data_IF_016429997137
#
_entry.id   IF_016429997137
#
_cell.length_a   1.000
_cell.length_b   1.000
_cell.length_c   1.000
_cell.angle_alpha   90.00
_cell.angle_beta   90.00
_cell.angle_gamma   90.00
#
_symmetry.space_group_name_H-M   'P 1'
#
loop_
_entity.id
_entity.type
_entity.pdbx_description
1 polymer ?
#
# COMPACT_ATOMS: atom_id res chain seq x y z
N UNK A 1 0.17 -10.23 10.12
CA UNK A 1 0.46 -9.28 8.65
C UNK A 1 0.34 -7.94 9.10
N UNK A 2 0.54 -6.98 7.80
CA UNK A 2 0.42 -5.94 7.76
C UNK A 2 -0.42 -4.96 6.61
N UNK A 3 -1.19 -4.97 7.09
CA UNK A 3 -2.49 -4.22 6.10
C UNK A 3 -2.48 -2.46 5.90
N UNK A 4 -1.62 -2.55 4.83
CA UNK A 4 -1.89 -0.95 4.62
C UNK A 4 -2.69 -0.04 3.33
N UNK A 5 -3.55 -0.68 3.20
CA UNK A 5 -4.71 -0.41 2.50
C UNK A 5 -5.90 -0.93 2.59
N UNK A 6 -6.38 0.39 3.81
CA UNK A 6 -7.65 -0.24 4.35
C UNK A 6 -8.39 1.17 5.06
N UNK A 7 -9.58 1.42 5.32
CA UNK A 7 -9.93 2.67 5.97
C UNK A 7 -11.51 2.66 7.19
N UNK A 8 -10.79 1.34 7.63
CA UNK A 8 -11.67 1.01 8.69
C UNK A 8 -11.23 2.00 10.23
N UNK A 9 -10.02 2.73 10.44
CA UNK A 9 -10.12 3.33 11.39
C UNK A 9 -10.04 4.83 11.27
N UNK A 10 -10.10 5.52 9.80
CA UNK A 10 -10.77 6.65 9.85
C UNK A 10 -12.17 7.04 9.12
N UNK A 11 -12.99 5.97 9.03
CA UNK A 11 -14.28 5.87 8.22
C UNK A 11 -15.21 5.29 9.59
N UNK A 12 -14.80 4.26 10.44
CA UNK A 12 -15.89 3.67 11.19
C UNK A 12 -15.56 3.33 12.58
N UNK A 13 -14.33 3.61 13.03
CA UNK A 13 -13.70 3.58 14.09
C UNK A 13 -14.02 2.13 15.19
N UNK A 14 -15.56 1.66 15.05
CA UNK A 14 -16.20 1.07 15.95
C UNK A 14 -15.77 -0.61 16.45
N UNK A 15 -14.74 -1.25 15.68
CA UNK A 15 -14.81 -2.56 15.49
C UNK A 15 -13.23 -2.74 15.72
N UNK A 16 -12.53 -2.06 15.93
CA UNK A 16 -11.11 -2.25 16.02
C UNK A 16 -10.54 -3.60 16.79
N UNK A 17 -10.79 -4.12 17.37
CA UNK A 17 -10.99 -5.26 17.99
C UNK A 17 -10.87 -6.27 16.94
N UNK A 18 -11.39 -6.07 16.11
CA UNK A 18 -11.18 -7.49 15.59
C UNK A 18 -10.13 -7.91 14.79
N UNK A 19 -9.37 -6.84 14.76
CA UNK A 19 -7.88 -7.16 13.82
C UNK A 19 -7.04 -8.25 14.71
N UNK A 20 -6.95 -8.08 16.02
CA UNK A 20 -6.36 -9.67 16.42
C UNK A 20 -6.98 -10.99 16.13
N UNK A 21 -8.03 -10.78 15.46
CA UNK A 21 -8.70 -11.93 15.41
C UNK A 21 -8.05 -12.50 13.48
N UNK A 22 -7.82 -11.33 12.97
CA UNK A 22 -7.18 -11.86 11.64
C UNK A 22 -5.95 -11.47 11.70
N UNK A 23 -5.38 -11.90 12.97
CA UNK A 23 -3.98 -11.48 13.07
C UNK A 23 -3.51 -10.41 12.31
N UNK A 24 -3.61 -9.51 12.20
CA UNK A 24 -3.44 -8.34 12.14
C UNK A 24 -2.14 -7.38 13.18
N UNK A 25 -1.08 -7.46 12.79
CA UNK A 25 -0.43 -6.43 13.43
C UNK A 25 0.32 -5.36 13.75
N UNK A 26 0.38 -4.79 12.15
CA UNK A 26 -0.08 -3.55 12.17
C UNK A 26 -0.84 -3.21 11.05
N UNK A 27 -1.17 -1.58 11.02
CA UNK A 27 -2.50 -1.51 10.18
C UNK A 27 -2.30 0.31 9.71
N UNK A 28 -2.80 0.55 8.60
CA UNK A 28 -2.67 2.07 8.22
C UNK A 28 -3.68 2.30 8.97
N UNK A 29 -3.53 3.91 8.74
CA UNK A 29 -4.85 4.79 9.22
C UNK A 29 -4.75 6.02 7.76
N UNK A 30 -5.35 5.92 7.14
CA UNK A 30 -5.35 6.63 5.77
C UNK A 30 -6.17 7.53 5.56
N UNK A 31 -5.70 8.48 5.64
CA UNK A 31 -5.83 10.00 5.09
C UNK A 31 -6.31 10.46 3.78
N UNK A 32 -7.03 10.82 3.38
CA UNK A 32 -7.46 11.52 1.55
C UNK A 32 -6.84 12.18 1.74
N UNK A 33 -5.85 12.59 0.54
CA UNK A 33 -5.54 14.44 0.64
C UNK A 33 -5.16 15.31 1.43
N UNK A 34 -5.06 14.64 2.64
CA UNK A 34 -4.36 15.20 3.96
C UNK A 34 -3.71 14.46 4.98
N UNK A 35 -3.23 15.03 6.49
CA UNK A 35 -3.08 14.49 7.24
C UNK A 35 -3.51 15.02 8.67
N UNK A 36 -3.88 14.33 9.63
CA UNK A 36 -4.30 15.13 10.75
C UNK A 36 -3.59 14.14 12.05
N UNK A 37 -2.61 14.69 12.09
CA UNK A 37 -1.45 14.35 13.51
C UNK A 37 -2.22 13.94 14.52
N UNK A 38 -3.46 15.25 14.76
CA UNK A 38 -3.70 14.62 16.24
C UNK A 38 -4.64 13.60 16.70
N UNK A 39 -6.13 13.40 15.21
CA UNK A 39 -6.84 12.51 15.44
C UNK A 39 -5.67 10.54 15.34
N UNK A 40 -4.40 11.10 14.13
CA UNK A 40 -3.48 10.08 14.31
C UNK A 40 -3.00 9.62 15.76
N UNK A 41 -2.62 10.81 16.48
CA UNK A 41 -2.18 10.56 17.82
C UNK A 41 -3.33 9.63 19.05
N UNK A 42 -4.38 9.99 18.80
CA UNK A 42 -5.55 10.03 19.66
C UNK A 42 -5.87 8.13 19.49
N UNK A 43 -5.86 8.06 18.38
CA UNK A 43 -5.99 6.62 17.79
C UNK A 43 -5.11 5.60 18.36
N UNK A 44 -3.38 6.45 18.26
CA UNK A 44 -2.28 5.46 18.60
C UNK A 44 -2.42 5.10 19.87
N UNK A 45 -2.85 6.18 20.82
CA UNK A 45 -2.59 6.09 22.51
C UNK A 45 -4.25 5.13 22.42
N UNK A 46 -5.43 5.18 21.54
CA UNK A 46 -6.39 4.40 21.79
C UNK A 46 -6.03 2.65 21.79
N UNK A 47 -4.87 2.28 21.08
CA UNK A 47 -4.61 1.44 20.08
C UNK A 47 -3.26 0.92 20.37
N UNK A 48 -2.96 0.59 21.62
CA UNK A 48 -1.43 0.55 21.93
C UNK A 48 -0.89 -0.69 21.55
N UNK A 49 -1.92 -1.85 21.38
CA UNK A 49 -1.38 -3.19 20.89
C UNK A 49 -0.90 -3.54 19.41
N UNK A 50 -1.50 -2.40 19.03
CA UNK A 50 -1.64 -2.54 17.08
C UNK A 50 -0.03 -1.02 17.06
N UNK A 51 0.57 -1.76 15.62
CA UNK A 51 1.48 -0.88 15.14
C UNK A 51 0.60 0.08 13.69
N UNK A 52 0.20 1.25 14.54
CA UNK A 52 -0.70 1.81 13.52
C UNK A 52 0.54 2.82 13.03
N UNK A 53 0.02 2.60 11.43
CA UNK A 53 1.32 3.46 10.32
C UNK A 53 0.52 4.63 9.70
N UNK A 54 0.99 5.89 9.83
CA UNK A 54 0.76 7.51 9.45
C UNK A 54 0.44 7.10 7.86
N UNK A 55 -0.61 7.19 6.98
CA UNK A 55 -0.30 7.37 5.94
C UNK A 55 -1.39 8.33 5.18
N UNK A 56 -1.19 8.51 4.24
CA UNK A 56 -1.65 9.68 3.03
C UNK A 56 -1.68 8.64 1.59
N UNK A 57 -3.13 8.65 1.14
CA UNK A 57 -3.35 8.36 0.12
C UNK A 57 -3.77 10.13 -1.14
N UNK A 58 -3.04 9.90 -1.67
CA UNK A 58 -3.10 10.94 -2.43
C UNK A 58 -3.97 10.47 -4.17
N UNK A 59 -4.99 11.34 -3.85
CA UNK A 59 -6.18 11.29 -5.18
C UNK A 59 -5.72 12.41 -5.81
N UNK A 60 -4.83 12.51 -6.99
CA UNK A 60 -4.80 13.24 -7.79
C UNK A 60 -4.76 12.98 -9.31
N UNK A 61 -4.92 14.02 -10.03
CA UNK A 61 -5.16 13.82 -12.02
C UNK A 61 -4.40 14.20 -12.54
N UNK A 62 -3.34 15.31 -11.71
CA UNK A 62 -2.13 15.74 -12.29
C UNK A 62 -0.48 15.21 -11.67
N UNK A 63 0.21 15.51 -12.06
CA UNK A 63 1.80 15.66 -11.62
C UNK A 63 2.21 16.24 -10.49
N UNK A 64 2.00 17.35 -10.55
CA UNK A 64 2.14 18.57 -9.97
C UNK A 64 1.23 18.33 -8.92
N UNK A 65 -0.18 17.78 -8.45
CA UNK A 65 -0.41 17.29 -7.32
C UNK A 65 0.11 16.25 -6.43
N UNK A 66 0.49 15.35 -7.13
CA UNK A 66 1.27 14.27 -6.66
C UNK A 66 2.85 14.65 -6.01
N UNK A 67 3.20 15.62 -6.28
CA UNK A 67 4.60 16.54 -6.12
C UNK A 67 4.32 17.35 -4.96
N UNK A 68 3.42 18.05 -5.02
CA UNK A 68 3.31 19.03 -3.41
C UNK A 68 2.54 18.00 -2.18
N UNK A 69 1.62 16.87 -2.74
CA UNK A 69 1.55 16.03 -1.73
C UNK A 69 2.77 15.18 -1.27
N UNK A 70 4.17 14.99 -1.81
CA UNK A 70 5.44 14.71 -0.96
C UNK A 70 6.09 15.38 -0.39
N UNK A 71 5.75 16.73 -1.29
CA UNK A 71 6.74 17.91 -0.54
C UNK A 71 6.29 18.06 0.65
N UNK A 72 4.66 18.44 1.14
CA UNK A 72 3.92 18.15 2.39
C UNK A 72 4.57 16.95 3.15
N UNK A 73 3.84 15.67 2.80
CA UNK A 73 3.77 14.93 3.87
C UNK A 73 5.04 14.43 4.20
N UNK A 74 5.58 14.05 3.48
CA UNK A 74 6.79 12.94 3.36
C UNK A 74 7.50 12.40 4.36
N UNK A 75 7.95 13.71 5.17
CA UNK A 75 8.56 13.63 6.30
C UNK A 75 7.59 13.68 7.49
N UNK A 76 6.47 13.70 7.13
CA UNK A 76 5.18 13.63 8.32
C UNK A 76 4.35 12.20 8.46
N UNK A 77 4.54 11.42 7.48
CA UNK A 77 3.44 10.22 7.25
C UNK A 77 4.70 9.18 7.12
N UNK A 78 4.39 7.87 7.77
CA UNK A 78 5.18 6.52 7.33
C UNK A 78 4.84 6.12 5.84
N UNK A 79 4.26 6.21 5.39
CA UNK A 79 3.85 6.00 3.96
C UNK A 79 2.75 7.20 3.16
N UNK A 80 3.10 6.92 1.73
CA UNK A 80 2.83 7.88 0.39
C UNK A 80 1.92 7.10 -0.20
N UNK A 81 0.79 6.66 -0.33
CA UNK A 81 0.28 6.03 -1.41
C UNK A 81 -0.30 7.15 -2.49
N UNK A 82 -0.57 7.00 -3.91
CA UNK A 82 -1.40 7.23 -5.03
C UNK A 82 -2.10 6.55 -5.37
N UNK A 83 -3.62 6.59 -5.44
CA UNK A 83 -4.61 6.22 -5.80
C UNK A 83 -5.07 6.63 -7.34
N UNK A 84 -4.40 5.74 -8.09
CA UNK A 84 -4.02 6.05 -9.75
C UNK A 84 -5.02 5.32 -10.68
N UNK A 85 -6.17 5.62 -10.42
CA UNK A 85 -7.10 5.17 -11.89
C UNK A 85 -6.90 6.17 -13.00
N UNK A 86 -6.70 7.19 -13.04
CA UNK A 86 -6.30 8.06 -14.06
C UNK A 86 -4.68 7.70 -14.52
N UNK A 87 -4.18 7.48 -15.98
CA UNK A 87 -3.04 7.04 -16.30
C UNK A 87 -2.35 8.19 -16.23
N UNK A 88 -2.25 9.35 -16.05
CA UNK A 88 -1.55 10.68 -15.49
C UNK A 88 -1.27 10.79 -14.32
N UNK A 89 -1.84 10.38 -12.92
CA UNK A 89 -1.67 10.27 -11.35
C UNK A 89 -0.73 8.90 -11.86
N UNK A 90 -1.07 8.06 -12.54
CA UNK A 90 -0.17 6.65 -12.65
C UNK A 90 1.07 7.04 -12.92
N UNK A 91 1.61 7.63 -13.92
CA UNK A 91 2.69 7.77 -14.49
C UNK A 91 3.05 8.44 -13.39
N UNK A 92 2.98 9.51 -12.96
CA UNK A 92 3.08 10.70 -12.50
C UNK A 92 3.90 9.81 -10.96
N UNK A 93 3.04 9.17 -10.66
CA UNK A 93 3.06 8.18 -9.15
C UNK A 93 4.35 7.23 -9.37
N UNK A 94 4.59 6.66 -10.49
CA UNK A 94 5.78 5.57 -11.26
C UNK A 94 6.85 6.69 -10.90
N UNK A 95 7.11 8.09 -11.39
CA UNK A 95 8.29 8.47 -11.62
C UNK A 95 8.70 9.38 -10.33
N UNK A 96 7.94 9.28 -8.93
CA UNK A 96 8.85 9.78 -7.88
C UNK A 96 9.03 8.69 -6.59
N UNK A 97 10.37 8.53 -6.55
CA UNK A 97 10.60 7.37 -5.23
C UNK A 97 10.44 7.99 -4.29
N UNK A 98 9.71 9.19 -3.94
CA UNK A 98 9.31 8.84 -2.45
C UNK A 98 7.28 8.68 -1.88
N UNK A 99 7.11 7.88 -3.70
CA UNK A 99 5.72 7.16 -3.61
C UNK A 99 5.90 5.60 -3.11
N UNK A 100 5.30 5.17 -2.08
CA UNK A 100 5.83 3.97 -1.35
C UNK A 100 5.12 2.88 -2.19
N UNK A 101 3.98 3.11 -2.85
CA UNK A 101 3.02 2.24 -3.74
C UNK A 101 1.91 2.96 -4.37
N UNK A 102 1.27 2.37 -5.53
CA UNK A 102 0.14 2.67 -6.41
C UNK A 102 -0.46 1.72 -6.04
N UNK A 103 -1.94 2.27 -5.83
CA UNK A 103 -3.24 1.75 -6.13
C UNK A 103 -4.34 1.48 -6.84
N UNK A 104 -4.82 0.57 -7.69
CA UNK A 104 -5.78 0.52 -8.30
C UNK A 104 -5.58 1.42 -9.58
N UNK A 105 -4.20 0.84 -10.26
CA UNK A 105 -3.59 1.32 -11.05
C UNK A 105 -3.66 0.25 -12.38
N UNK A 106 -3.91 0.54 -13.79
CA UNK A 106 -3.99 -0.02 -14.89
C UNK A 106 -2.11 0.05 -15.07
N UNK A 107 -1.09 -0.28 -15.30
CA UNK A 107 0.48 0.14 -15.45
C UNK A 107 0.58 -0.39 -17.10
N UNK A 108 1.33 1.00 -17.18
CA UNK A 108 1.68 0.28 -18.72
C UNK A 108 3.63 0.48 -18.49
N UNK A 109 4.47 -0.11 -19.69
CA UNK A 109 5.24 -0.82 -19.76
C UNK A 109 6.22 0.25 -19.36
N UNK A 110 6.20 1.45 -19.51
CA UNK A 110 7.43 3.08 -19.02
C UNK A 110 7.16 2.92 -17.67
N UNK A 111 5.73 2.69 -17.59
CA UNK A 111 5.39 3.09 -15.45
C UNK A 111 6.15 1.75 -15.41
N UNK A 112 5.80 0.93 -15.19
CA UNK A 112 6.38 -0.35 -14.96
C UNK A 112 8.01 -0.42 -14.39
N UNK A 113 8.45 0.47 -15.59
CA UNK A 113 9.98 0.48 -15.59
C UNK A 113 10.36 1.20 -14.51
N UNK A 114 9.75 2.28 -14.50
CA UNK A 114 9.53 3.50 -13.80
C UNK A 114 9.63 2.90 -12.34
N UNK A 115 8.68 2.48 -11.72
CA UNK A 115 8.53 1.57 -10.80
C UNK A 115 9.30 0.72 -10.02
N UNK A 116 9.94 -0.12 -11.32
CA UNK A 116 11.04 -1.20 -10.61
C UNK A 116 12.50 0.11 -10.44
N UNK A 117 12.64 1.05 -11.14
CA UNK A 117 13.77 2.15 -10.69
C UNK A 117 13.53 2.35 -9.25
N UNK A 118 12.25 2.79 -9.34
CA UNK A 118 12.28 4.14 -8.01
C UNK A 118 11.80 3.48 -6.90
N UNK A 119 11.70 1.83 -7.15
CA UNK A 119 11.56 1.00 -5.76
C UNK A 119 9.84 1.44 -5.26
N UNK A 120 9.18 1.80 -6.20
CA UNK A 120 7.74 2.05 -6.12
C UNK A 120 6.79 0.50 -6.11
N UNK A 121 6.38 -0.01 -5.22
CA UNK A 121 5.66 -1.21 -5.32
C UNK A 121 3.89 -0.82 -6.07
N UNK A 122 3.87 -2.20 -6.67
CA UNK A 122 2.46 -2.38 -6.88
C UNK A 122 1.49 -2.74 -6.51
N UNK A 123 0.29 -2.27 -5.98
CA UNK A 123 -0.43 -2.71 -5.46
C UNK A 123 -1.91 -3.77 -5.88
N UNK A 124 -2.36 -4.20 -5.44
CA UNK A 124 -3.02 -6.15 -5.73
C UNK A 124 -4.42 -5.36 -4.45
N UNK A 125 -5.52 -4.97 -4.43
CA UNK A 125 -6.47 -4.94 -3.52
C UNK A 125 -7.65 -6.10 -3.80
N UNK A 126 -7.67 -6.65 -2.66
CA UNK A 126 -8.73 -7.65 -2.42
C UNK A 126 -10.12 -7.43 -2.76
N UNK A 127 -10.30 -5.62 -2.40
CA UNK A 127 -12.03 -5.30 -2.19
C UNK A 127 -12.27 -4.87 -3.83
N UNK A 128 -11.04 -4.67 -4.69
CA UNK A 128 -11.44 -4.06 -6.04
C UNK A 128 -12.27 -5.78 -6.71
N UNK A 129 -12.18 -6.51 -6.01
CA UNK A 129 -13.10 -8.35 -6.64
C UNK A 129 -14.42 -8.36 -6.09
N UNK A 130 -14.65 -8.19 -4.38
CA UNK A 130 -15.89 -8.54 -4.10
C UNK A 130 -16.85 -7.73 -4.48
N UNK A 131 -16.87 -6.45 -5.25
CA UNK A 131 -18.40 -5.87 -5.42
C UNK A 131 -18.57 -5.92 -6.62
N UNK A 132 -17.84 -6.67 -7.28
CA UNK A 132 -17.79 -6.20 -8.96
C UNK A 132 -18.24 -7.72 -9.64
N UNK A 133 -19.06 -7.97 -10.73
CA UNK A 133 -19.56 -9.05 -11.20
C UNK A 133 -19.70 -9.41 -12.34
N UNK A 134 -19.64 -10.42 -13.24
CA UNK A 134 -19.95 -10.96 -14.66
C UNK A 134 -18.46 -10.31 -15.49
N UNK A 135 -19.01 -9.94 -16.66
CA UNK A 135 -17.38 -9.15 -17.53
C UNK A 135 -16.79 -8.25 -16.88
N UNK A 136 -17.71 -7.41 -15.84
CA UNK A 136 -16.83 -6.20 -15.15
C UNK A 136 -15.06 -7.34 -14.32
N UNK A 137 -15.90 -8.28 -13.69
CA UNK A 137 -14.63 -8.73 -12.63
C UNK A 137 -14.12 -9.63 -13.69
N UNK A 138 -14.57 -10.22 -14.95
CA UNK A 138 -13.26 -11.19 -15.77
C UNK A 138 -12.39 -9.96 -16.49
N UNK A 139 -13.10 -8.52 -16.60
CA UNK A 139 -11.47 -7.53 -17.44
C UNK A 139 -11.13 -6.92 -15.96
N UNK A 140 -11.06 -7.23 -14.63
CA UNK A 140 -10.53 -6.94 -13.69
C UNK A 140 -9.38 -8.07 -13.32
N UNK A 141 -10.18 -9.20 -13.65
CA UNK A 141 -8.68 -10.23 -13.03
C UNK A 141 -8.18 -10.24 -14.61
N UNK A 142 -8.65 -9.84 -15.85
CA UNK A 142 -7.13 -9.94 -17.27
C UNK A 142 -6.22 -8.90 -16.87
N UNK A 143 -6.74 -7.82 -16.32
CA UNK A 143 -5.99 -6.39 -15.43
C UNK A 143 -5.09 -6.54 -14.57
N UNK A 144 -5.46 -7.11 -13.45
CA UNK A 144 -4.31 -7.50 -12.88
C UNK A 144 -3.64 -8.65 -13.57
N UNK A 145 -3.41 -9.89 -14.21
CA UNK A 145 -2.58 -10.52 -14.89
C UNK A 145 -1.85 -10.23 -15.64
N UNK A 146 -2.13 -8.89 -16.42
CA UNK A 146 -1.55 -8.33 -17.23
C UNK A 146 -0.27 -7.13 -16.31
N UNK A 147 -1.03 -6.70 -15.05
CA UNK A 147 -0.34 -6.19 -14.10
C UNK A 147 1.30 -6.57 -13.26
N UNK A 148 0.82 -8.25 -13.32
CA UNK A 148 1.36 -9.10 -12.50
C UNK A 148 2.62 -9.52 -13.53
N UNK A 149 2.39 -9.93 -14.55
CA UNK A 149 3.41 -10.41 -15.68
C UNK A 149 4.61 -8.99 -15.78
N UNK A 150 3.71 -7.86 -15.90
CA UNK A 150 5.02 -6.62 -15.95
C UNK A 150 5.74 -6.73 -14.11
N UNK A 151 4.77 -6.54 -13.33
CA UNK A 151 5.58 -6.36 -11.73
C UNK A 151 6.52 -7.99 -12.08
N UNK A 152 6.51 -9.55 -12.35
CA UNK A 152 7.51 -10.25 -12.36
C UNK A 152 8.48 -9.61 -13.55
N UNK A 153 7.99 -8.98 -14.61
CA UNK A 153 8.87 -8.66 -16.15
C UNK A 153 10.37 -7.88 -15.13
N UNK A 154 10.02 -6.08 -14.50
CA UNK A 154 10.17 -5.37 -14.00
C UNK A 154 11.40 -5.67 -12.64
N UNK A 155 10.34 -6.59 -11.91
CA UNK A 155 11.00 -7.18 -10.92
C UNK A 155 10.42 -5.89 -9.88
N UNK A 156 9.13 -5.28 -9.81
CA UNK A 156 8.42 -4.44 -9.59
C UNK A 156 8.49 -4.72 -7.98
N UNK A 157 8.15 -3.98 -6.99
CA UNK A 157 8.16 -4.88 -5.33
C UNK A 157 6.41 -4.75 -5.43
N UNK A 158 5.99 -5.89 -4.88
CA UNK A 158 4.02 -6.30 -5.10
C UNK A 158 3.54 -6.06 -3.16
N UNK A 159 2.69 -5.52 -3.50
CA UNK A 159 1.79 -5.36 -1.97
C UNK A 159 0.41 -5.69 -2.02
N UNK A 160 -0.08 -7.02 -1.06
CA UNK A 160 -1.55 -7.00 -1.24
C UNK A 160 -2.09 -6.96 -0.10
N UNK A 161 -3.01 -6.14 0.09
CA UNK A 161 -4.07 -5.92 0.78
C UNK A 161 -5.82 -5.49 0.66
N UNK A 162 -6.10 -5.67 2.20
CA UNK A 162 -7.25 -6.15 1.81
C UNK A 162 -8.53 -5.35 1.48
N UNK A 163 -7.66 -3.83 1.29
CA UNK A 163 -9.12 -2.39 1.15
C UNK A 163 -10.23 -2.32 2.00
N UNK A 164 -10.30 -2.62 2.33
CA UNK A 164 -11.33 -2.94 3.80
C UNK A 164 -11.71 -1.55 4.25
N UNK A 165 -13.27 -1.32 3.76
CA UNK A 165 -13.95 -0.27 4.03
C UNK A 165 -14.19 0.31 5.56
N UNK A 166 -14.99 -1.44 6.08
CA UNK A 166 -15.23 -1.53 7.33
C UNK A 166 -14.68 -3.13 7.63
N UNK A 167 -14.93 -3.80 8.93
CA UNK A 167 -14.64 -5.10 9.46
C UNK A 167 -15.53 -6.02 8.74
N UNK A 168 -16.22 -6.28 7.99
CA UNK A 168 -16.60 -7.14 7.42
C UNK A 168 -15.77 -7.41 5.79
N UNK A 169 -14.83 -6.41 5.69
CA UNK A 169 -14.14 -6.37 4.76
C UNK A 169 -12.99 -6.81 4.88
N UNK A 170 -12.66 -7.04 6.07
CA UNK A 170 -11.42 -7.60 7.06
C UNK A 170 -11.18 -9.17 6.26
N UNK A 171 -9.47 -9.51 5.86
CA UNK A 171 -9.47 -10.70 5.64
C UNK A 171 -8.15 -11.17 6.70
N UNK A 172 -7.87 -12.19 6.32
CA UNK A 172 -6.76 -12.83 7.47
C UNK A 172 -5.47 -13.01 5.91
N UNK A 173 -3.89 -13.30 6.38
CA UNK A 173 -3.08 -13.62 5.66
C UNK A 173 -3.38 -14.85 4.55
N UNK A 174 -3.98 -15.82 5.03
CA UNK A 174 -3.86 -17.00 4.44
C UNK A 174 -5.10 -16.67 3.18
N UNK A 175 -6.45 -16.37 3.59
CA UNK A 175 -7.51 -16.09 2.94
C UNK A 175 -6.66 -15.26 1.85
N UNK A 176 -5.83 -14.20 2.16
CA UNK A 176 -5.19 -13.41 0.99
C UNK A 176 -4.71 -14.31 -0.26
N UNK A 177 -3.57 -14.29 0.53
CA UNK A 177 -2.61 -15.40 -0.20
C UNK A 177 -3.57 -16.63 -1.18
N UNK A 178 -4.41 -17.02 -0.64
CA UNK A 178 -5.30 -18.31 -1.33
C UNK A 178 -6.06 -17.72 -2.41
N UNK A 179 -6.61 -16.44 -1.99
CA UNK A 179 -7.22 -15.96 -3.02
C UNK A 179 -6.39 -15.25 -4.08
N UNK A 180 -5.02 -14.53 -3.41
CA UNK A 180 -4.36 -14.34 -4.61
C UNK A 180 -3.80 -15.32 -6.03
N UNK A 181 -3.13 -16.48 -5.18
CA UNK A 181 -2.88 -17.62 -5.99
C UNK A 181 -4.39 -17.75 -7.12
N UNK A 182 -5.29 -17.93 -7.08
CA UNK A 182 -6.32 -17.95 -7.81
C UNK A 182 -6.41 -16.94 -8.66
N UNK A 183 -5.68 -15.99 -8.42
CA UNK A 183 -5.54 -15.06 -9.99
C UNK A 183 -4.21 -14.81 -10.82
N UNK A 184 -3.65 -15.58 -10.21
CA UNK A 184 -2.38 -16.38 -10.66
C UNK A 184 -1.42 -16.24 -10.21
N UNK A 185 -0.99 -15.81 -9.34
CA UNK A 185 -0.22 -15.53 -8.17
C UNK A 185 0.46 -16.62 -7.94
N UNK A 186 1.80 -16.77 -7.87
CA UNK A 186 2.32 -17.80 -7.38
C UNK A 186 2.80 -18.00 -5.40
N UNK A 187 2.70 -18.82 -4.72
CA UNK A 187 2.65 -19.18 -3.33
C UNK A 187 3.65 -17.81 -2.72
N UNK A 188 4.39 -18.54 -2.78
CA UNK A 188 5.56 -17.68 -1.80
C UNK A 188 5.76 -16.02 -2.51
N UNK A 189 5.63 -15.83 -3.92
CA UNK A 189 5.47 -14.48 -4.03
C UNK A 189 3.64 -13.47 -3.49
N UNK A 190 3.00 -14.09 -3.01
CA UNK A 190 1.79 -13.70 -2.65
C UNK A 190 1.94 -13.92 -1.00
N UNK A 191 2.53 -14.68 -0.83
CA UNK A 191 3.25 -14.95 0.82
C UNK A 191 3.93 -13.44 1.09
N UNK A 192 5.09 -13.59 0.10
CA UNK A 192 6.06 -12.37 0.40
C UNK A 192 4.93 -10.79 0.49
N UNK A 193 4.30 -10.80 -0.85
CA UNK A 193 3.26 -9.36 -0.44
C UNK A 193 2.23 -9.16 0.22
N UNK A 194 1.65 -10.58 1.29
CA UNK A 194 0.97 -9.91 2.00
C UNK A 194 1.68 -9.80 3.09
N UNK A 195 3.01 -10.80 3.95
CA UNK A 195 3.71 -10.43 5.62
C UNK A 195 5.03 -9.22 5.16
N UNK A 196 5.69 -9.89 4.10
CA UNK A 196 7.20 -9.46 3.90
C UNK A 196 7.17 -8.21 3.79
N UNK A 197 6.90 -8.06 2.29
CA UNK A 197 7.00 -6.80 1.48
C UNK A 197 5.91 -5.59 2.42
N UNK A 198 5.16 -5.24 3.12
CA UNK A 198 4.41 -4.75 3.98
C UNK A 198 5.35 -4.38 4.97
N UNK A 199 5.56 -5.33 5.52
CA UNK A 199 6.65 -5.15 7.15
C UNK A 199 8.11 -4.15 6.77
N UNK A 200 8.88 -4.64 5.27
CA UNK A 200 9.80 -4.05 5.33
C UNK A 200 9.96 -2.62 4.74
N UNK A 201 8.84 -2.30 3.97
CA UNK A 201 8.50 -1.02 3.18
C UNK A 201 8.40 0.11 4.76
N UNK A 202 7.14 -0.42 5.68
CA UNK A 202 6.88 0.40 6.51
C UNK A 202 8.17 0.49 7.56
N UNK A 203 9.32 -0.68 7.93
CA UNK A 203 10.50 -0.32 8.59
C UNK A 203 11.29 0.32 7.44
N UNK A 204 11.82 0.45 6.38
CA UNK A 204 12.74 1.28 5.95
C UNK A 204 12.09 2.75 6.28
N UNK A 205 11.06 2.57 5.92
CA UNK A 205 10.75 4.63 5.97
C UNK A 205 11.09 5.06 7.12
N UNK A 206 10.71 4.24 8.50
CA UNK A 206 11.08 4.67 9.28
C UNK A 206 12.35 4.79 9.76
N UNK A 207 13.06 4.04 9.34
CA UNK A 207 14.45 4.35 9.37
C UNK A 207 14.94 5.60 8.73
N UNK A 208 15.01 5.48 7.44
CA UNK A 208 15.25 6.89 6.70
C UNK A 208 14.49 8.18 7.63
N UNK A 209 13.20 8.06 7.91
CA UNK A 209 12.44 9.35 8.89
C UNK A 209 13.27 9.75 10.23
N UNK A 210 14.12 8.41 10.50
CA UNK A 210 15.28 8.39 11.44
C UNK A 210 16.71 9.19 11.19
N UNK A 211 17.03 9.28 10.17
CA UNK A 211 18.48 9.74 9.40
C UNK A 211 19.25 8.29 9.62
N UNK A 212 18.71 7.30 9.33
CA UNK A 212 19.51 6.08 9.27
C UNK A 212 18.91 5.65 7.38
N UNK A 213 19.80 6.53 7.00
CA UNK A 213 20.00 6.45 5.99
C UNK A 213 20.71 5.29 5.20
N UNK A 214 20.17 4.01 5.10
CA UNK A 214 19.77 2.80 4.15
C UNK A 214 20.47 3.17 2.81
N UNK A 215 21.74 3.64 2.02
CA UNK A 215 21.85 2.96 1.19
C UNK A 215 22.25 1.74 0.80
N UNK A 216 21.99 1.30 -0.61
CA UNK A 216 22.75 -0.40 -0.44
C UNK A 216 24.29 -0.51 -0.12
N UNK A 217 24.29 -1.06 1.24
CA UNK A 217 25.55 -1.46 1.68
C UNK A 217 26.08 -0.63 2.72
N UNK A 218 25.60 0.76 3.80
CA UNK A 218 26.08 1.30 4.58
C UNK A 218 24.86 1.67 5.12
N UNK A 219 25.15 1.78 6.53
CA UNK A 219 24.19 1.87 8.17
C UNK A 219 25.50 3.12 8.51
N UNK A 220 24.69 4.61 8.68
CA UNK A 220 25.32 5.53 9.66
C UNK A 220 25.51 5.02 10.86
N UNK A 221 26.52 4.57 11.57
CA UNK A 221 26.31 4.66 13.10
C UNK A 221 26.57 6.24 13.85
N UNK A 222 25.96 6.52 14.58
CA UNK A 222 26.20 7.79 15.30
C UNK A 222 27.06 7.21 16.87
N UNK A 223 27.91 7.79 16.55
CA UNK A 223 28.61 7.51 17.84
C UNK A 223 27.67 8.05 19.37
#
# INVERSE_FOLDING_TARGET
MYDLHNFILTRKEEHAQYFQQFGIRGISVIFENNFDVRKFHELKERYQNLDLISVVEVVAERKGEVKKAIDKFRNQVDLIIVNARDTRAMRAAAEFSPIDFIAHAFVDQTAARDCAVNNVALEFDVADFLGVYGMKRATLISKLQFNLDLARKYKIPIILASGAQNVYGLRNATQIIAFAETLGFKHDEAKAAVLRNPFELVKRNRERRKGIEIAEGVKIVRE
#
